data_IF_690056365937
#
_entry.id   IF_690056365937
#
_cell.length_a   1.000
_cell.length_b   1.000
_cell.length_c   1.000
_cell.angle_alpha   90.00
_cell.angle_beta   90.00
_cell.angle_gamma   90.00
#
_symmetry.space_group_name_H-M   'P 1'
#
loop_
_entity.id
_entity.type
_entity.pdbx_description
1 polymer ?
#
# COMPACT_ATOMS: atom_id res chain seq x y z
N UNK A 1 -6.04 -45.11 6.78
CA UNK A 1 -4.87 -44.48 5.87
C UNK A 1 -5.39 -43.92 4.98
N UNK A 2 -5.61 -42.67 4.91
CA UNK A 2 -5.91 -41.58 4.35
C UNK A 2 -5.24 -41.48 3.05
N UNK A 3 -5.86 -41.57 1.67
CA UNK A 3 -4.74 -41.07 0.36
C UNK A 3 -4.46 -40.07 0.57
N UNK A 4 -2.92 -40.01 0.08
CA UNK A 4 -2.09 -38.92 -0.04
C UNK A 4 -2.54 -37.61 -0.99
N UNK A 5 -3.11 -36.99 -0.62
CA UNK A 5 -3.46 -35.93 -1.84
C UNK A 5 -2.06 -35.68 -2.81
N UNK A 6 -2.48 -35.62 -4.59
CA UNK A 6 -1.71 -34.98 -4.84
C UNK A 6 -1.49 -33.38 -4.72
N UNK A 7 -0.35 -33.38 -4.39
CA UNK A 7 0.27 -32.02 -4.47
C UNK A 7 0.59 -31.10 -5.89
N UNK A 8 -0.01 -30.12 -5.87
CA UNK A 8 -0.06 -28.97 -7.22
C UNK A 8 0.88 -27.61 -6.64
N UNK A 9 1.90 -27.78 -7.37
CA UNK A 9 2.88 -26.34 -6.74
C UNK A 9 2.52 -25.06 -7.80
N UNK A 10 2.33 -24.17 -7.38
CA UNK A 10 2.33 -23.28 -5.87
C UNK A 10 0.71 -23.46 -5.66
N UNK A 11 -0.24 -24.00 -5.67
CA UNK A 11 -1.53 -23.63 -5.66
C UNK A 11 -1.82 -24.20 -4.23
N UNK A 12 -1.18 -25.31 -3.30
CA UNK A 12 -0.99 -26.08 -2.17
C UNK A 12 -0.94 -24.96 -1.49
N UNK A 13 0.43 -24.44 -1.74
CA UNK A 13 0.78 -23.25 -0.65
C UNK A 13 -0.28 -21.70 -0.66
N UNK A 14 -0.58 -21.53 -2.09
CA UNK A 14 -1.56 -20.72 -2.19
C UNK A 14 -3.19 -20.58 -1.09
N UNK A 15 -3.69 -21.94 -1.13
CA UNK A 15 -4.60 -22.37 -0.57
C UNK A 15 -4.47 -22.25 0.99
N UNK A 16 -3.19 -22.29 1.69
CA UNK A 16 -2.83 -22.44 2.85
C UNK A 16 -1.72 -21.43 2.92
N UNK A 17 -2.52 -20.07 3.44
CA UNK A 17 -1.65 -19.15 3.25
C UNK A 17 -1.32 -19.01 4.57
N UNK A 18 -0.25 -19.55 5.21
CA UNK A 18 0.22 -18.90 6.35
C UNK A 18 1.24 -18.08 6.35
N UNK A 19 1.28 -17.22 7.20
CA UNK A 19 2.33 -15.72 7.25
C UNK A 19 3.42 -16.17 7.55
N UNK A 20 4.14 -15.45 6.98
CA UNK A 20 5.89 -15.78 6.76
C UNK A 20 6.17 -15.74 8.67
N UNK A 21 7.18 -16.17 9.55
CA UNK A 21 7.95 -16.38 10.57
C UNK A 21 8.34 -14.84 10.55
N UNK A 22 8.26 -13.70 11.67
CA UNK A 22 8.83 -11.94 11.18
C UNK A 22 9.01 -12.26 12.83
N UNK A 23 10.24 -11.46 13.25
CA UNK A 23 10.67 -11.03 14.20
C UNK A 23 10.01 -10.56 14.66
N UNK A 24 9.57 -9.12 14.14
CA UNK A 24 8.63 -8.01 14.14
C UNK A 24 7.02 -8.30 13.35
N UNK A 25 6.13 -7.70 13.71
CA UNK A 25 5.10 -7.73 13.04
C UNK A 25 4.89 -6.75 11.96
N UNK A 26 6.10 -5.08 12.47
CA UNK A 26 6.26 -3.82 11.67
C UNK A 26 7.75 -4.38 10.52
N UNK A 27 7.99 -5.56 10.92
CA UNK A 27 9.48 -5.63 9.92
C UNK A 27 9.02 -6.90 8.48
N UNK A 28 9.04 -5.60 7.49
CA UNK A 28 8.96 -6.28 5.83
C UNK A 28 9.64 -7.57 5.24
N UNK A 29 9.22 -8.22 4.70
CA UNK A 29 10.33 -9.33 3.82
C UNK A 29 10.44 -8.86 2.70
N UNK A 30 11.69 -8.91 1.83
CA UNK A 30 12.34 -8.67 1.13
C UNK A 30 12.80 -9.96 0.53
N UNK A 31 12.02 -10.81 -0.60
CA UNK A 31 12.74 -11.89 -0.88
C UNK A 31 13.66 -12.62 -1.81
N UNK A 32 15.29 -12.48 -2.19
CA UNK A 32 15.69 -12.01 -3.26
C UNK A 32 15.94 -13.76 -3.97
N UNK A 33 15.08 -14.01 -4.97
CA UNK A 33 15.51 -15.13 -6.02
C UNK A 33 16.87 -14.82 -7.18
N UNK A 34 17.91 -15.64 -6.62
CA UNK A 34 18.61 -15.57 -7.12
C UNK A 34 19.51 -16.88 -7.42
N UNK A 35 21.08 -16.80 -8.65
CA UNK A 35 21.77 -18.27 -8.51
C UNK A 35 22.42 -18.17 -6.70
N UNK A 36 23.02 -19.16 -6.80
CA UNK A 36 24.07 -19.18 -5.50
C UNK A 36 25.30 -19.22 -6.02
N UNK A 37 25.85 -19.88 -7.18
CA UNK A 37 27.12 -19.99 -7.96
C UNK A 37 27.14 -19.44 -9.08
N UNK A 38 28.35 -19.08 -9.08
CA UNK A 38 29.44 -19.15 -8.28
C UNK A 38 29.07 -17.47 -7.17
N UNK A 39 29.63 -18.17 -6.09
CA UNK A 39 29.30 -17.64 -4.48
C UNK A 39 30.01 -16.18 -4.31
N UNK A 40 31.56 -16.43 -5.02
CA UNK A 40 32.11 -14.90 -4.89
C UNK A 40 31.06 -14.17 -5.93
N UNK A 41 30.43 -13.88 -6.80
CA UNK A 41 29.41 -13.33 -7.50
C UNK A 41 28.14 -12.91 -6.66
N UNK A 42 27.33 -14.11 -6.59
CA UNK A 42 26.22 -13.79 -5.94
C UNK A 42 26.25 -13.72 -4.52
N UNK A 43 27.28 -13.54 -3.74
CA UNK A 43 26.80 -13.03 -2.20
C UNK A 43 27.10 -11.69 -2.38
N UNK A 44 27.93 -10.98 -2.91
CA UNK A 44 28.16 -9.93 -3.33
C UNK A 44 26.75 -8.86 -4.09
N UNK A 45 26.12 -9.85 -5.00
CA UNK A 45 25.03 -9.35 -5.38
C UNK A 45 23.27 -9.38 -4.57
N UNK A 46 23.75 -10.25 -3.15
CA UNK A 46 22.42 -10.33 -2.00
C UNK A 46 23.49 -9.39 -1.00
N UNK A 47 24.38 -9.35 -1.05
CA UNK A 47 24.87 -7.73 -0.09
C UNK A 47 24.91 -6.54 -0.22
N UNK A 48 24.71 -6.43 -2.22
CA UNK A 48 24.09 -4.91 -2.34
C UNK A 48 22.80 -4.67 -2.65
N UNK A 49 21.42 -6.08 -2.57
CA UNK A 49 20.36 -5.95 -2.38
C UNK A 49 20.30 -5.45 -0.62
N UNK A 50 20.91 -6.49 0.23
CA UNK A 50 20.56 -6.07 1.86
C UNK A 50 21.09 -4.72 2.04
N UNK A 51 21.81 -3.65 1.23
CA UNK A 51 22.57 -2.84 1.74
C UNK A 51 21.25 -1.77 1.38
N UNK A 52 20.99 -1.96 -0.06
CA UNK A 52 19.40 -1.45 -0.58
C UNK A 52 18.50 -1.51 0.11
N UNK A 53 17.96 -2.67 1.11
CA UNK A 53 16.69 -2.98 1.75
C UNK A 53 17.20 -2.40 3.12
N UNK A 54 18.38 -1.89 3.53
CA UNK A 54 18.71 -0.95 4.77
C UNK A 54 18.68 0.27 4.24
N UNK A 55 19.09 0.38 3.51
CA UNK A 55 18.92 1.91 2.93
C UNK A 55 17.53 2.49 2.64
N UNK A 56 16.95 1.88 2.49
CA UNK A 56 14.73 1.52 2.27
C UNK A 56 14.52 2.04 3.52
N UNK A 57 14.93 0.61 4.14
CA UNK A 57 14.26 0.74 6.07
C UNK A 57 15.24 1.88 6.25
N UNK A 58 15.99 2.86 6.20
CA UNK A 58 16.67 3.88 7.02
C UNK A 58 15.69 5.16 6.66
N UNK A 59 15.39 4.80 5.05
CA UNK A 59 14.46 5.97 4.57
C UNK A 59 13.72 6.48 4.54
N UNK A 60 12.54 5.31 4.78
CA UNK A 60 11.17 4.88 5.46
C UNK A 60 10.61 4.99 6.87
N UNK A 61 12.43 4.79 7.86
CA UNK A 61 11.67 4.49 8.95
C UNK A 61 11.26 3.54 9.24
N UNK A 62 11.56 2.34 8.46
CA UNK A 62 11.08 0.77 8.80
C UNK A 62 12.12 -0.16 9.01
N UNK A 63 11.80 -1.66 9.17
CA UNK A 63 12.75 -2.61 8.90
C UNK A 63 12.75 -3.75 7.95
N UNK A 64 13.78 -3.86 6.83
CA UNK A 64 13.17 -4.91 5.84
C UNK A 64 14.31 -5.62 5.96
N UNK A 65 14.51 -7.06 6.30
CA UNK A 65 14.60 -8.07 6.52
C UNK A 65 14.64 -8.58 5.00
N UNK A 66 16.08 -8.93 4.57
CA UNK A 66 16.52 -9.63 2.99
C UNK A 66 16.85 -10.97 3.42
N UNK A 67 16.02 -11.95 2.55
CA UNK A 67 16.12 -13.26 3.24
C UNK A 67 16.26 -13.96 1.17
N UNK A 68 17.20 -14.69 1.33
CA UNK A 68 17.55 -15.83 0.37
C UNK A 68 17.37 -16.86 0.20
N UNK A 69 16.96 -17.88 -0.80
CA UNK A 69 16.52 -19.50 -0.42
C UNK A 69 17.43 -20.28 0.14
N UNK A 70 18.72 -20.05 0.44
CA UNK A 70 20.05 -20.58 0.73
C UNK A 70 20.06 -20.08 2.16
N UNK A 71 19.27 -19.13 2.90
CA UNK A 71 19.79 -18.75 3.88
C UNK A 71 17.81 -19.31 4.84
N UNK A 72 17.24 -20.23 4.25
CA UNK A 72 16.30 -20.61 4.77
C UNK A 72 16.32 -22.07 4.98
N UNK A 73 16.50 -22.15 6.87
CA UNK A 73 17.30 -23.54 7.59
C UNK A 73 15.95 -23.89 8.35
N UNK A 74 14.48 -23.48 7.83
CA UNK A 74 13.48 -23.99 8.57
C UNK A 74 12.27 -25.15 7.76
N UNK A 75 12.95 -26.72 7.97
CA UNK A 75 12.01 -27.62 7.66
C UNK A 75 11.77 -28.30 6.41
N UNK A 76 11.77 -29.66 6.15
CA UNK A 76 11.19 -30.78 5.45
C UNK A 76 11.03 -30.83 4.07
N UNK A 77 10.96 -29.22 3.24
CA UNK A 77 10.69 -29.06 1.71
C UNK A 77 11.24 -27.96 1.71
N UNK A 78 12.43 -28.10 1.16
CA UNK A 78 13.14 -26.86 0.50
C UNK A 78 12.49 -26.02 -0.43
N UNK A 79 11.37 -26.77 -1.63
CA UNK A 79 10.64 -25.86 -2.55
C UNK A 79 9.30 -25.43 -1.68
N UNK A 80 8.92 -25.66 -0.44
CA UNK A 80 7.08 -25.07 -0.26
C UNK A 80 7.60 -24.07 0.63
N UNK A 81 8.76 -23.66 0.98
CA UNK A 81 9.56 -22.51 1.97
C UNK A 81 9.46 -21.29 0.49
N UNK A 82 10.31 -21.83 -0.60
CA UNK A 82 10.16 -20.61 -1.32
C UNK A 82 8.65 -20.63 -2.04
N UNK A 83 7.78 -21.22 -2.41
CA UNK A 83 6.67 -20.66 -2.77
C UNK A 83 6.13 -20.03 -2.00
N UNK A 84 5.94 -20.60 -0.18
CA UNK A 84 5.28 -19.74 0.77
C UNK A 84 6.01 -18.27 0.47
N UNK A 85 7.32 -18.41 0.59
CA UNK A 85 8.16 -16.99 0.41
C UNK A 85 7.48 -16.12 -0.52
N UNK A 86 7.49 -16.52 -1.87
CA UNK A 86 7.33 -16.13 -3.09
C UNK A 86 5.79 -15.79 -3.01
N UNK A 87 4.68 -16.36 -2.50
CA UNK A 87 3.63 -15.91 -1.93
C UNK A 87 3.41 -14.63 -1.35
N UNK A 88 4.24 -14.54 0.18
CA UNK A 88 4.03 -14.12 1.19
C UNK A 88 4.96 -12.47 1.35
N UNK A 89 6.30 -12.95 0.79
CA UNK A 89 7.14 -11.70 0.99
C UNK A 89 6.22 -9.97 0.48
N UNK A 90 7.18 -9.17 1.24
CA UNK A 90 6.48 -8.02 0.58
C UNK A 90 7.35 -7.12 -0.48
N UNK A 91 8.17 -7.56 -0.72
CA UNK A 91 8.56 -7.12 -2.48
C UNK A 91 9.22 -8.51 -2.74
N UNK A 92 9.89 -8.91 -3.88
CA UNK A 92 10.57 -9.57 -4.68
C UNK A 92 11.99 -8.65 -5.33
N UNK A 93 12.95 -9.61 -5.28
CA UNK A 93 13.95 -9.19 -6.05
C UNK A 93 14.52 -10.06 -7.07
N UNK A 94 14.60 -10.46 -8.32
CA UNK A 94 15.04 -11.68 -8.78
C UNK A 94 15.88 -11.05 -9.99
N UNK A 95 16.79 -12.23 -9.52
CA UNK A 95 18.27 -11.62 -10.70
C UNK A 95 18.47 -12.75 -11.60
N UNK A 96 17.84 -12.30 -12.74
CA UNK A 96 17.98 -12.91 -14.41
C UNK A 96 18.81 -13.06 -14.89
N UNK A 97 20.25 -12.85 -14.32
CA UNK A 97 21.19 -12.75 -15.08
C UNK A 97 21.63 -14.74 -15.53
N UNK A 98 21.76 -14.27 -16.69
CA UNK A 98 22.55 -16.19 -16.94
C UNK A 98 21.54 -16.94 -17.36
N UNK A 99 19.79 -16.08 -16.64
CA UNK A 99 18.70 -17.75 -17.23
C UNK A 99 18.82 -18.38 -16.32
N UNK A 100 19.23 -18.32 -15.00
CA UNK A 100 19.27 -19.58 -14.39
C UNK A 100 18.06 -20.51 -14.58
N UNK A 101 17.88 -21.72 -14.46
CA UNK A 101 16.64 -22.68 -14.78
C UNK A 101 15.97 -22.53 -13.45
N UNK A 102 16.65 -22.33 -11.86
CA UNK A 102 15.14 -22.17 -11.10
C UNK A 102 14.92 -20.94 -10.76
N UNK A 103 15.82 -20.24 -10.46
CA UNK A 103 15.16 -18.67 -10.77
C UNK A 103 14.47 -18.28 -12.03
N UNK A 104 14.09 -18.65 -13.01
CA UNK A 104 13.29 -18.46 -13.89
C UNK A 104 11.78 -19.11 -13.84
N UNK A 105 12.05 -20.42 -13.08
CA UNK A 105 10.54 -20.88 -12.94
C UNK A 105 10.11 -20.50 -11.69
N UNK A 106 11.12 -20.11 -10.68
CA UNK A 106 10.54 -18.80 -8.91
C UNK A 106 9.89 -17.73 -9.76
N UNK A 107 10.69 -17.04 -10.87
CA UNK A 107 9.86 -15.77 -11.38
C UNK A 107 8.67 -16.23 -12.72
N UNK A 108 8.76 -17.45 -13.07
CA UNK A 108 7.07 -17.57 -13.49
C UNK A 108 6.22 -17.73 -12.76
N UNK A 109 6.47 -18.58 -11.28
CA UNK A 109 5.74 -18.44 -10.50
C UNK A 109 5.59 -17.36 -9.63
N UNK A 110 6.20 -16.50 -9.65
CA UNK A 110 6.00 -14.52 -9.16
C UNK A 110 5.02 -14.17 -9.93
N UNK A 111 5.49 -14.27 -10.98
CA UNK A 111 4.52 -13.24 -12.52
C UNK A 111 3.21 -13.88 -12.62
N UNK A 112 2.80 -15.35 -11.92
CA UNK A 112 1.81 -15.38 -11.98
C UNK A 112 0.47 -15.22 -10.96
N UNK A 113 1.24 -15.04 -9.66
CA UNK A 113 1.12 -14.91 -8.21
C UNK A 113 1.00 -13.34 -7.85
N UNK A 114 1.64 -12.79 -8.15
CA UNK A 114 2.40 -11.08 -7.49
C UNK A 114 1.86 -10.30 -8.79
N UNK A 115 1.40 -8.77 -8.47
CA UNK A 115 1.39 -7.92 -9.11
C UNK A 115 2.97 -7.17 -9.38
N UNK A 116 2.89 -6.96 -10.83
CA UNK A 116 4.28 -6.73 -11.51
C UNK A 116 5.27 -5.96 -10.38
N UNK A 117 4.47 -4.41 -9.70
CA UNK A 117 5.10 -4.00 -9.23
C UNK A 117 5.95 -4.20 -7.73
N UNK A 118 5.51 -5.48 -7.67
CA UNK A 118 6.39 -6.30 -6.65
C UNK A 118 7.44 -7.13 -6.96
N UNK A 119 7.22 -7.26 -7.84
CA UNK A 119 8.74 -8.22 -8.22
C UNK A 119 9.66 -7.08 -9.20
N UNK A 120 10.76 -6.64 -8.49
CA UNK A 120 11.62 -5.81 -8.90
C UNK A 120 12.81 -7.05 -9.71
N UNK A 121 12.68 -6.86 -10.92
CA UNK A 121 13.92 -8.09 -12.17
C UNK A 121 15.41 -7.00 -11.83
N UNK A 122 16.36 -7.76 -11.72
CA UNK A 122 18.02 -6.89 -11.67
C UNK A 122 18.72 -8.45 -12.60
N UNK A 123 19.48 -7.72 -13.37
CA UNK A 123 20.08 -8.59 -14.26
C UNK A 123 21.80 -7.89 -14.23
N UNK A 124 22.87 -8.31 -14.69
CA UNK A 124 24.60 -8.17 -14.93
C UNK A 124 24.20 -7.24 -15.97
N UNK A 125 25.13 -6.28 -16.33
CA UNK A 125 24.99 -5.56 -17.83
C UNK A 125 25.95 -5.99 -19.02
N UNK A 126 26.89 -7.28 -18.58
CA UNK A 126 28.11 -8.41 -19.29
C UNK A 126 26.88 -9.54 -19.79
N UNK A 127 25.77 -9.78 -19.12
CA UNK A 127 25.06 -10.93 -19.45
C UNK A 127 24.33 -10.89 -21.03
N UNK A 128 24.92 -11.84 -21.84
CA UNK A 128 24.35 -12.20 -23.21
C UNK A 128 23.26 -12.80 -23.34
N UNK A 129 22.80 -13.20 -22.32
CA UNK A 129 21.24 -13.97 -22.35
C UNK A 129 20.74 -13.28 -23.19
N UNK A 130 19.71 -13.67 -23.84
CA UNK A 130 18.62 -13.38 -24.42
C UNK A 130 17.12 -13.72 -23.27
N UNK A 131 16.85 -12.91 -22.94
CA UNK A 131 15.78 -12.91 -22.07
C UNK A 131 14.47 -13.44 -22.82
N UNK A 132 13.39 -14.29 -21.92
CA UNK A 132 12.38 -14.81 -22.96
C UNK A 132 11.06 -13.66 -23.38
N UNK A 133 10.42 -13.74 -24.31
CA UNK A 133 9.74 -12.40 -25.03
C UNK A 133 8.87 -11.85 -23.77
N UNK A 134 8.06 -12.99 -22.53
CA UNK A 134 7.21 -12.81 -22.00
C UNK A 134 8.24 -12.16 -20.46
N UNK A 135 9.44 -11.78 -20.57
CA UNK A 135 9.88 -11.11 -19.17
C UNK A 135 10.73 -9.59 -19.90
N UNK A 136 10.53 -9.55 -21.25
CA UNK A 136 10.96 -8.71 -22.29
C UNK A 136 10.06 -7.55 -21.87
N UNK A 137 8.57 -7.43 -21.37
CA UNK A 137 7.48 -6.08 -20.99
C UNK A 137 8.41 -5.70 -19.82
N UNK A 138 9.08 -6.07 -19.42
CA UNK A 138 9.33 -6.20 -17.66
C UNK A 138 10.56 -5.25 -17.85
N UNK A 139 10.72 -3.87 -17.05
CA UNK A 139 12.18 -2.73 -16.99
C UNK A 139 12.93 -4.09 -15.87
N UNK A 140 13.84 -4.33 -15.98
CA UNK A 140 15.02 -4.67 -15.44
C UNK A 140 16.14 -3.89 -15.18
N UNK A 141 16.71 -3.31 -14.00
CA UNK A 141 17.83 -3.01 -13.77
C UNK A 141 18.90 -3.17 -13.73
N UNK A 142 20.41 -2.86 -14.46
CA UNK A 142 21.24 -3.43 -14.55
C UNK A 142 22.13 -3.04 -13.70
N UNK A 143 22.46 -4.18 -12.80
CA UNK A 143 24.10 -4.02 -12.25
C UNK A 143 25.98 -4.50 -13.05
N UNK A 144 26.97 -4.03 -12.48
CA UNK A 144 28.10 -4.23 -12.76
C UNK A 144 28.98 -5.68 -11.99
N UNK A 145 29.38 -6.31 -12.64
CA UNK A 145 29.93 -7.18 -11.79
C UNK A 145 30.87 -7.18 -10.48
N UNK A 146 30.99 -5.75 -10.27
CA UNK A 146 31.84 -4.81 -9.09
C UNK A 146 30.59 -4.13 -8.83
N UNK A 147 29.58 -4.66 -8.11
CA UNK A 147 28.71 -3.75 -7.37
C UNK A 147 28.15 -3.51 -6.22
N UNK A 148 29.66 -3.68 -5.25
CA UNK A 148 29.56 -3.37 -4.08
C UNK A 148 30.34 -1.96 -4.85
N UNK A 149 29.47 -1.27 -4.82
CA UNK A 149 29.62 0.41 -4.73
C UNK A 149 28.55 1.21 -5.80
N UNK A 150 28.31 0.47 -6.80
CA UNK A 150 27.49 1.07 -7.55
C UNK A 150 26.19 1.62 -7.23
N UNK A 151 26.69 2.95 -6.86
CA UNK A 151 25.28 4.25 -6.60
C UNK A 151 24.33 4.11 -7.48
N UNK A 152 24.67 4.08 -8.36
CA UNK A 152 23.06 4.12 -9.67
C UNK A 152 22.20 2.81 -9.88
N UNK A 153 23.42 1.49 -9.25
CA UNK A 153 22.12 0.67 -9.08
C UNK A 153 21.40 0.33 -7.92
N UNK A 154 22.27 1.21 -6.99
CA UNK A 154 21.21 1.19 -5.52
C UNK A 154 20.46 1.83 -5.20
N UNK A 155 20.57 3.27 -5.65
CA UNK A 155 19.77 4.18 -5.85
C UNK A 155 18.50 3.72 -7.16
N UNK A 156 18.54 3.34 -7.83
CA UNK A 156 17.50 2.52 -8.84
C UNK A 156 16.47 1.39 -8.27
N UNK A 157 17.54 0.41 -7.32
CA UNK A 157 16.89 -0.67 -6.39
C UNK A 157 16.27 0.19 -5.38
N UNK A 158 16.68 1.24 -4.65
CA UNK A 158 16.18 1.95 -3.62
C UNK A 158 14.45 2.53 -4.20
N UNK A 159 14.91 3.25 -5.57
CA UNK A 159 13.52 3.77 -5.84
C UNK A 159 12.42 2.40 -5.79
N UNK A 160 12.79 1.26 -6.12
CA UNK A 160 12.16 0.47 -7.06
C UNK A 160 11.50 -0.20 -5.73
N UNK A 161 12.31 -0.62 -4.58
CA UNK A 161 11.62 -0.94 -3.37
C UNK A 161 10.43 -0.28 -2.60
N UNK A 162 11.14 1.55 -3.20
CA UNK A 162 9.91 2.40 -2.64
C UNK A 162 8.61 1.88 -3.11
N UNK A 163 8.74 2.20 -4.49
CA UNK A 163 7.53 2.30 -5.50
C UNK A 163 7.27 0.31 -5.03
N UNK A 164 7.74 -0.41 -5.15
CA UNK A 164 7.03 -1.90 -4.51
C UNK A 164 6.45 -1.84 -3.54
N UNK A 165 7.08 -1.42 -2.13
CA UNK A 165 6.18 -1.00 -0.78
C UNK A 165 5.50 -0.45 -0.75
N UNK A 166 4.70 0.91 -1.43
CA UNK A 166 4.23 1.84 -1.52
C UNK A 166 2.76 1.45 -2.12
N UNK A 167 2.61 0.48 -2.85
CA UNK A 167 0.66 0.75 -3.06
C UNK A 167 -0.03 -0.03 -2.47
N UNK A 168 -1.26 0.30 -2.41
CA UNK A 168 -2.54 0.07 -2.07
C UNK A 168 -2.81 -1.09 -2.67
N UNK A 169 -3.78 -1.97 -2.08
CA UNK A 169 -4.59 -2.78 -2.89
C UNK A 169 -5.86 -2.20 -4.00
N UNK A 170 -5.04 -2.21 -5.18
CA UNK A 170 -5.69 -1.17 -6.62
C UNK A 170 -6.66 -2.68 -7.01
N UNK A 171 -7.72 -2.89 -6.86
CA UNK A 171 -8.69 -3.42 -8.07
C UNK A 171 -9.23 -2.21 -9.13
N UNK A 172 -9.32 -2.40 -10.24
CA UNK A 172 -9.80 -1.63 -10.91
C UNK A 172 -11.10 -1.32 -11.08
N UNK A 173 -11.89 -0.65 -11.62
CA UNK A 173 -13.30 -0.55 -11.30
C UNK A 173 -13.96 -0.84 -12.46
N UNK A 174 -15.34 -1.79 -11.96
CA UNK A 174 -16.04 -2.34 -13.23
C UNK A 174 -16.81 -1.20 -14.00
N UNK A 175 -16.28 -1.35 -15.50
CA UNK A 175 -17.13 -0.51 -16.57
C UNK A 175 -19.06 -0.60 -15.84
N UNK A 176 -19.27 -0.53 -15.35
CA UNK A 176 -20.82 -0.83 -14.53
C UNK A 176 -21.06 0.50 -13.90
N UNK A 177 -22.76 1.49 -13.62
CA UNK A 177 -23.34 2.12 -12.81
C UNK A 177 -22.38 1.36 -11.66
N UNK A 178 -21.72 2.30 -10.69
CA UNK A 178 -20.94 1.92 -9.65
C UNK A 178 -22.19 2.47 -8.63
N UNK A 179 -22.81 1.44 -7.78
CA UNK A 179 -24.20 1.77 -7.00
C UNK A 179 -23.18 0.74 -5.83
N UNK A 180 -22.59 1.60 -4.71
CA UNK A 180 -22.44 1.51 -4.06
C UNK A 180 -23.47 1.43 -2.47
N UNK A 181 -23.14 0.46 -1.61
CA UNK A 181 -23.90 0.59 -0.90
C UNK A 181 -23.29 0.95 0.43
N UNK A 182 -25.08 1.29 1.33
CA UNK A 182 -25.01 1.90 2.39
C UNK A 182 -23.95 0.91 3.78
N UNK A 183 -23.38 1.68 4.67
CA UNK A 183 -22.31 0.99 5.14
C UNK A 183 -22.28 2.26 6.25
N UNK A 184 -22.43 1.06 7.57
CA UNK A 184 -22.19 1.69 9.09
C UNK A 184 -21.27 1.44 9.87
N UNK A 185 -19.98 1.66 10.05
CA UNK A 185 -19.32 0.83 10.99
C UNK A 185 -19.13 1.35 12.09
N UNK A 186 -19.78 0.94 13.69
CA UNK A 186 -19.65 1.25 14.74
C UNK A 186 -18.14 0.56 15.25
N UNK A 187 -16.85 0.78 15.19
CA UNK A 187 -15.97 0.68 15.86
C UNK A 187 -15.20 0.69 17.05
N UNK A 188 -16.27 0.79 17.96
CA UNK A 188 -16.31 0.82 19.37
C UNK A 188 -17.25 -0.69 19.58
N UNK A 189 -17.91 -1.24 18.78
CA UNK A 189 -17.91 -2.85 18.83
C UNK A 189 -16.89 -4.04 18.77
N UNK A 190 -15.78 -3.48 18.12
CA UNK A 190 -14.31 -4.42 17.69
C UNK A 190 -14.13 -3.89 16.59
N UNK A 191 -12.84 -4.90 16.07
CA UNK A 191 -13.00 -4.47 14.62
C UNK A 191 -13.61 -5.31 13.71
N UNK A 192 -13.70 -5.24 12.66
CA UNK A 192 -14.41 -5.64 11.67
C UNK A 192 -13.37 -5.72 10.06
N UNK A 193 -12.53 -6.94 10.21
CA UNK A 193 -11.58 -7.65 9.28
C UNK A 193 -12.43 -7.69 8.01
N UNK A 194 -13.60 -8.60 8.20
CA UNK A 194 -14.22 -8.85 7.33
C UNK A 194 -15.05 -7.46 6.11
N UNK A 195 -15.27 -6.49 6.84
CA UNK A 195 -15.37 -5.14 6.24
C UNK A 195 -14.60 -4.14 5.95
N UNK A 196 -13.46 -4.29 6.33
CA UNK A 196 -12.57 -3.10 6.22
C UNK A 196 -11.28 -3.99 5.30
N UNK A 197 -11.10 -4.28 4.07
CA UNK A 197 -10.47 -4.49 3.39
C UNK A 197 -8.81 -4.58 3.18
N UNK A 198 -8.56 -3.73 3.90
CA UNK A 198 -7.18 -3.58 4.22
C UNK A 198 -6.53 -4.10 5.01
N UNK A 199 -5.14 -5.20 4.89
CA UNK A 199 -4.86 -6.29 5.62
C UNK A 199 -4.67 -6.22 6.69
N UNK A 200 -4.52 -7.11 7.50
CA UNK A 200 -4.37 -7.53 8.75
C UNK A 200 -3.27 -7.00 9.65
N UNK A 201 -2.30 -7.26 8.65
CA UNK A 201 -0.94 -6.57 9.61
C UNK A 201 -1.26 -5.19 9.37
N UNK A 202 -2.03 -4.29 8.84
CA UNK A 202 -2.47 -2.57 9.45
C UNK A 202 -2.27 -2.55 10.41
N UNK A 203 -1.65 -1.38 10.53
CA UNK A 203 -1.83 -1.08 11.99
C UNK A 203 -2.59 -0.38 12.83
N UNK A 204 -3.16 -1.34 13.23
CA UNK A 204 -4.47 -1.29 13.52
C UNK A 204 -4.83 -2.18 14.83
N UNK A 205 -5.41 -1.48 16.00
CA UNK A 205 -5.61 -2.18 17.28
C UNK A 205 -6.81 -1.91 18.11
N UNK A 206 -7.33 -3.13 18.06
CA UNK A 206 -8.85 -2.47 18.87
C UNK A 206 -8.38 -2.09 20.42
N UNK A 207 -9.23 -1.02 20.70
CA UNK A 207 -8.73 -0.34 21.96
C UNK A 207 -10.37 -0.18 22.72
N UNK A 208 -9.77 0.37 24.01
CA UNK A 208 -11.21 0.61 24.73
C UNK A 208 -12.03 1.61 24.05
N UNK A 209 -13.19 1.83 22.98
CA UNK A 209 -13.99 2.93 22.77
C UNK A 209 -13.76 3.04 21.49
N UNK A 210 -13.30 2.35 20.70
CA UNK A 210 -12.76 2.48 19.68
C UNK A 210 -11.71 1.68 18.21
N UNK A 211 -11.25 1.85 17.55
CA UNK A 211 -10.51 1.43 16.43
C UNK A 211 -9.53 2.18 16.58
N UNK A 212 -8.02 1.71 17.37
CA UNK A 212 -6.70 2.54 16.93
C UNK A 212 -6.03 2.56 15.84
N UNK A 213 -5.77 3.47 14.72
CA UNK A 213 -5.47 2.89 13.76
C UNK A 213 -3.95 3.69 13.11
N UNK A 214 -3.08 3.64 12.33
CA UNK A 214 -2.27 4.46 11.25
C UNK A 214 -1.43 4.41 12.01
N UNK A 215 0.11 4.87 10.81
CA UNK A 215 1.35 4.70 11.49
C UNK A 215 2.42 6.04 11.72
N UNK A 216 3.55 5.71 11.76
CA UNK A 216 4.19 7.34 12.13
C UNK A 216 5.22 6.69 11.15
N UNK A 217 5.58 5.63 10.24
CA UNK A 217 7.18 5.38 9.18
C UNK A 217 6.10 4.31 8.09
N UNK A 218 5.45 3.95 8.26
CA UNK A 218 4.89 2.62 7.36
C UNK A 218 3.39 3.44 6.59
N UNK A 219 3.40 3.96 5.53
CA UNK A 219 2.39 4.51 4.73
C UNK A 219 1.10 3.40 4.10
N UNK A 220 2.20 2.40 3.29
CA UNK A 220 1.14 1.39 2.93
C UNK A 220 -0.02 0.86 3.62
N UNK A 221 0.48 0.57 5.13
CA UNK A 221 -0.50 -0.23 6.09
C UNK A 221 -1.37 1.17 6.83
N UNK A 222 -1.35 1.98 6.14
CA UNK A 222 -1.89 3.44 7.05
C UNK A 222 -3.06 3.71 6.00
N UNK A 223 -3.95 2.75 5.28
CA UNK A 223 -5.21 3.63 4.49
C UNK A 223 -5.72 2.25 5.01
N UNK A 224 -7.29 2.43 5.11
CA UNK A 224 -8.54 1.70 5.06
C UNK A 224 -8.86 2.03 3.72
N UNK A 225 -9.40 0.67 2.97
CA UNK A 225 -10.16 0.80 1.81
C UNK A 225 -11.43 0.26 2.23
N UNK A 226 -12.42 1.03 2.48
CA UNK A 226 -13.59 0.68 2.42
C UNK A 226 -14.81 0.36 1.90
N UNK A 227 -14.93 -1.13 2.17
CA UNK A 227 -16.00 -2.24 0.95
C UNK A 227 -15.43 -1.90 -0.06
N UNK A 228 -15.51 -2.76 -0.99
CA UNK A 228 -14.93 -3.49 -2.62
C UNK A 228 -15.69 -2.55 -3.54
N UNK A 229 -16.60 -1.88 -2.92
CA UNK A 229 -18.07 -1.28 -4.12
C UNK A 229 -17.18 0.00 -4.47
N UNK A 230 -17.44 0.32 -5.99
CA UNK A 230 -17.24 1.83 -6.50
C UNK A 230 -18.42 2.33 -6.16
N UNK A 231 -18.02 4.32 -5.74
CA UNK A 231 -18.96 4.70 -5.77
C UNK A 231 -19.17 6.07 -6.51
N UNK A 232 -20.24 6.58 -7.52
CA UNK A 232 -20.46 7.25 -8.00
C UNK A 232 -20.59 8.91 -7.04
N UNK A 233 -21.92 8.37 -6.24
CA UNK A 233 -22.59 9.77 -5.20
C UNK A 233 -22.20 9.04 -3.59
N UNK A 234 -21.83 9.91 -3.06
CA UNK A 234 -21.35 8.86 -1.88
C UNK A 234 -21.16 10.40 -0.75
N UNK A 235 -21.48 9.98 0.32
CA UNK A 235 -20.97 10.77 1.75
C UNK A 235 -20.43 10.08 2.57
N UNK A 236 -19.49 10.18 2.89
CA UNK A 236 -18.38 9.54 4.25
C UNK A 236 -18.19 10.46 5.38
N UNK A 237 -18.65 9.81 6.27
CA UNK A 237 -18.31 10.51 7.87
C UNK A 237 -17.19 9.38 8.48
N UNK A 238 -16.51 10.23 8.81
CA UNK A 238 -15.56 9.74 9.71
C UNK A 238 -15.63 10.09 11.29
N UNK A 239 -15.19 9.93 12.35
CA UNK A 239 -15.09 10.17 13.84
C UNK A 239 -14.36 9.71 14.55
N UNK A 240 -12.97 10.55 14.86
CA UNK A 240 -12.18 10.31 15.33
C UNK A 240 -11.29 11.34 15.95
N UNK A 241 -10.03 10.88 16.80
CA UNK A 241 -9.01 11.92 17.54
C UNK A 241 -7.97 10.92 17.09
N UNK A 242 -6.69 12.27 16.77
CA UNK A 242 -5.49 12.04 17.00
C UNK A 242 -4.88 11.42 18.62
N UNK A 243 -4.80 9.96 18.62
CA UNK A 243 -4.14 9.45 19.62
C UNK A 243 -2.40 9.92 20.13
N UNK A 244 -1.51 9.54 19.01
CA UNK A 244 -0.17 10.53 19.09
C UNK A 244 0.47 10.94 17.97
N UNK A 245 1.26 11.58 17.78
CA UNK A 245 2.46 11.98 16.16
C UNK A 245 3.65 11.78 16.72
N UNK A 246 4.00 11.55 15.21
CA UNK A 246 5.70 11.56 15.34
C UNK A 246 5.96 12.94 14.51
N UNK A 247 7.01 14.14 15.24
CA UNK A 247 7.66 15.23 14.16
C UNK A 247 6.52 15.80 14.07
N UNK A 248 6.52 16.68 13.26
CA UNK A 248 6.02 18.11 12.75
C UNK A 248 4.22 17.83 13.04
N UNK A 249 3.65 18.37 13.91
CA UNK A 249 2.15 18.26 13.11
C UNK A 249 1.94 18.60 12.20
N UNK A 250 2.48 19.73 11.84
CA UNK A 250 2.04 19.52 9.88
C UNK A 250 1.87 18.46 9.30
N UNK A 251 2.77 17.70 9.43
CA UNK A 251 3.17 16.72 8.37
C UNK A 251 1.90 15.21 8.87
N UNK A 252 1.56 15.17 10.23
CA UNK A 252 0.94 14.52 10.82
C UNK A 252 -1.01 14.60 10.53
N UNK A 253 -1.70 13.84 9.63
CA UNK A 253 -3.01 13.81 9.20
C UNK A 253 -3.64 11.93 9.14
N UNK A 254 -5.21 12.47 9.13
CA UNK A 254 -6.23 11.79 8.64
C UNK A 254 -6.77 12.20 7.44
N UNK A 255 -6.97 11.93 6.59
CA UNK A 255 -7.94 11.97 5.28
C UNK A 255 -9.09 11.37 4.92
N UNK A 256 -10.38 11.29 4.13
CA UNK A 256 -10.64 10.75 3.24
C UNK A 256 -10.53 10.99 1.90
N UNK A 257 -10.64 9.88 0.76
CA UNK A 257 -10.55 10.72 -0.50
C UNK A 257 -12.07 9.67 -1.33
N UNK A 258 -12.61 10.21 -1.77
CA UNK A 258 -13.94 10.39 -2.75
C UNK A 258 -13.65 9.76 -4.14
N UNK A 259 -14.27 9.06 -4.53
CA UNK A 259 -13.52 8.41 -6.12
C UNK A 259 -12.25 8.03 -6.31
N UNK A 260 -11.61 7.61 -5.35
CA UNK A 260 -10.24 6.68 -5.93
C UNK A 260 -9.57 5.77 -6.85
N UNK A 261 -9.70 6.32 -7.71
CA UNK A 261 -8.66 5.10 -8.82
C UNK A 261 -7.57 4.65 -8.59
N UNK A 262 -7.14 5.40 -8.22
CA UNK A 262 -5.53 5.45 -8.17
C UNK A 262 -4.85 4.42 -7.46
N UNK A 263 -3.21 3.98 -7.61
CA UNK A 263 -2.85 3.24 -7.03
C UNK A 263 -2.11 3.84 -5.83
N UNK A 264 -1.97 5.01 -5.53
CA UNK A 264 -1.11 6.08 -4.52
C UNK A 264 -2.47 6.07 -3.73
N UNK A 265 -2.49 5.93 -2.77
CA UNK A 265 -3.93 5.81 -1.65
C UNK A 265 -4.14 7.18 -1.15
N UNK A 266 -2.36 8.36 -1.17
CA UNK A 266 -2.83 9.76 -1.19
C UNK A 266 -3.22 10.42 -2.36
N UNK A 267 -3.32 10.00 -3.38
CA UNK A 267 -3.59 10.56 -4.82
C UNK A 267 -4.66 10.80 -4.82
N UNK A 268 -5.06 11.86 -5.39
CA UNK A 268 -6.89 11.89 -5.64
C UNK A 268 -7.06 13.20 -5.14
N UNK A 269 -8.25 13.62 -5.02
CA UNK A 269 -8.93 14.83 -4.52
C UNK A 269 -9.31 14.14 -2.61
N UNK A 270 -8.26 14.49 -1.60
CA UNK A 270 -8.44 13.92 -0.06
C UNK A 270 -8.77 15.10 0.41
N UNK A 271 -9.58 15.00 1.48
CA UNK A 271 -10.28 16.02 2.63
C UNK A 271 -9.17 15.20 3.08
N UNK A 272 -8.77 16.18 4.41
CA UNK A 272 -7.49 15.39 5.48
C UNK A 272 -7.61 16.65 6.78
N UNK A 273 -7.53 16.45 7.87
CA UNK A 273 -7.13 16.88 8.71
C UNK A 273 -5.58 17.05 9.45
N UNK A 274 -4.80 17.88 8.97
CA UNK A 274 -3.41 18.09 10.01
C UNK A 274 -3.58 17.84 11.81
N UNK A 275 -2.47 17.25 12.47
CA UNK A 275 -2.58 17.64 13.42
C UNK A 275 -2.54 18.78 14.22
N UNK A 276 -1.83 19.58 13.55
CA UNK A 276 -1.87 20.87 13.66
C UNK A 276 -3.31 21.54 13.30
N UNK A 277 -4.34 21.06 13.38
CA UNK A 277 -5.64 21.75 13.48
C UNK A 277 -6.02 22.40 11.66
N UNK A 278 -4.67 22.28 10.54
CA UNK A 278 -5.21 22.79 9.40
C UNK A 278 -5.81 21.47 8.39
N UNK A 279 -7.06 22.18 7.92
CA UNK A 279 -7.96 21.49 6.83
C UNK A 279 -7.29 21.81 5.72
N UNK A 280 -6.64 20.51 5.19
CA UNK A 280 -6.66 20.71 3.45
C UNK A 280 -7.61 19.84 2.42
N UNK A 281 -7.19 20.09 1.39
CA UNK A 281 -7.66 19.42 0.30
C UNK A 281 -6.53 19.28 -0.71
N UNK A 282 -6.50 17.89 -1.42
CA UNK A 282 -5.34 17.94 -1.85
C UNK A 282 -5.78 18.08 -3.34
N UNK A 283 -4.96 18.21 -4.75
CA UNK A 283 -5.41 18.67 -5.79
C UNK A 283 -4.05 17.91 -6.74
N UNK A 284 -4.65 16.94 -7.47
CA UNK A 284 -3.61 16.47 -8.46
C UNK A 284 -3.03 17.30 -9.56
N UNK A 285 -1.89 17.33 -10.20
CA UNK A 285 -1.27 18.37 -10.85
C UNK A 285 -1.26 17.36 -12.33
N UNK A 286 -1.19 15.75 -12.26
CA UNK A 286 -1.05 14.94 -13.44
C UNK A 286 -1.30 13.83 -13.36
N UNK A 287 -0.85 12.75 -14.05
CA UNK A 287 -2.25 11.43 -13.89
C UNK A 287 -1.14 10.09 -13.82
N UNK A 288 0.19 10.95 -12.95
CA UNK A 288 1.95 10.59 -12.51
C UNK A 288 2.05 10.38 -11.04
N UNK A 289 1.06 10.65 -10.20
CA UNK A 289 1.32 10.77 -8.89
C UNK A 289 1.63 12.29 -8.27
N UNK A 290 1.42 13.02 -8.89
CA UNK A 290 2.17 14.79 -8.70
C UNK A 290 0.89 15.30 -8.46
N UNK A 291 0.98 15.74 -7.13
CA UNK A 291 -0.02 16.55 -6.20
C UNK A 291 0.09 18.09 -5.45
N UNK A 292 -0.39 18.58 -5.33
CA UNK A 292 -0.66 19.92 -4.12
C UNK A 292 -1.18 19.85 -3.09
N UNK A 293 -1.01 20.84 -2.10
CA UNK A 293 -2.67 20.91 -1.00
C UNK A 293 -2.70 22.37 -1.05
N UNK A 294 -4.28 22.43 -1.13
CA UNK A 294 -4.94 23.31 -0.89
C UNK A 294 -5.20 23.72 0.76
N UNK A 295 -4.84 24.52 1.40
CA UNK A 295 -5.26 24.94 2.45
C UNK A 295 -6.54 25.68 2.67
N UNK A 296 -7.51 25.36 3.38
CA UNK A 296 -9.03 25.65 3.79
C UNK A 296 -9.06 26.11 4.66
N UNK A 297 -8.03 26.08 5.87
CA UNK A 297 -7.96 27.14 7.20
C UNK A 297 -8.06 26.27 8.53
N UNK A 298 -7.77 26.67 9.23
CA UNK A 298 -7.62 26.00 10.88
C UNK A 298 -9.32 25.50 11.34
N UNK A 299 -8.94 23.99 11.95
CA UNK A 299 -10.14 24.32 12.76
C UNK A 299 -10.21 25.26 14.74
N UNK A 300 -10.90 26.21 14.33
CA UNK A 300 -10.86 27.02 15.68
C UNK A 300 -11.27 26.50 16.89
N UNK A 301 -9.64 26.42 17.55
CA UNK A 301 -9.78 25.61 18.86
C UNK A 301 -9.39 24.72 18.72
N UNK A 302 -9.09 23.67 17.95
CA UNK A 302 -8.37 22.18 18.20
C UNK A 302 -7.11 22.33 18.28
N UNK A 303 -7.07 20.78 19.13
CA UNK A 303 -5.64 20.79 19.61
C UNK A 303 -5.63 19.08 20.03
N UNK A 304 -4.99 18.93 19.05
CA UNK A 304 -5.01 17.39 19.11
C UNK A 304 -4.64 16.40 20.52
N UNK A 305 -3.99 17.67 21.08
CA UNK A 305 -3.15 16.79 22.72
C UNK A 305 -4.66 17.24 23.60
N UNK A 306 -5.75 17.90 23.15
CA UNK A 306 -6.99 17.96 24.06
C UNK A 306 -7.64 16.10 24.05
N UNK A 307 -7.28 15.33 23.33
CA UNK A 307 -7.75 14.00 22.71
C UNK A 307 -9.74 14.12 22.83
N UNK A 308 -10.17 15.24 21.84
CA UNK A 308 -11.55 15.50 21.47
C UNK A 308 -11.63 15.04 20.17
N UNK A 309 -13.19 14.06 20.38
CA UNK A 309 -13.14 13.81 18.83
C UNK A 309 -13.82 14.69 17.73
N UNK A 310 -13.88 14.35 16.58
CA UNK A 310 -13.43 15.38 15.62
C UNK A 310 -14.60 14.94 14.48
N UNK A 311 -15.36 15.32 14.15
CA UNK A 311 -16.18 14.56 12.89
C UNK A 311 -15.14 15.35 11.41
N UNK A 312 -15.12 14.07 10.40
CA UNK A 312 -14.98 14.82 8.96
C UNK A 312 -15.79 14.24 8.37
N UNK A 313 -16.75 14.81 7.54
CA UNK A 313 -17.52 14.51 6.04
C UNK A 313 -17.03 14.85 5.38
N UNK A 314 -16.90 14.33 4.14
CA UNK A 314 -17.14 14.56 2.51
C UNK A 314 -17.83 14.02 2.20
N UNK A 315 -18.57 14.40 0.80
CA UNK A 315 -19.21 13.92 0.02
C UNK A 315 -19.18 14.62 -1.12
N UNK A 316 -19.37 13.70 -2.31
CA UNK A 316 -19.20 13.96 -3.56
C UNK A 316 -20.46 13.64 -4.85
N UNK A 317 -20.83 14.44 -5.26
CA UNK A 317 -21.94 14.09 -6.16
C UNK A 317 -21.35 14.46 -7.68
N UNK A 318 -22.28 14.37 -8.84
CA UNK A 318 -21.90 14.61 -9.99
C UNK A 318 -21.87 16.80 -10.41
N UNK A 319 -21.72 17.02 -9.51
CA UNK A 319 -21.87 18.67 -9.65
C UNK A 319 -20.62 18.92 -8.54
N UNK A 320 -20.50 18.79 -7.53
CA UNK A 320 -19.39 19.61 -6.68
C UNK A 320 -18.78 18.37 -5.45
N UNK A 321 -17.55 18.52 -4.99
CA UNK A 321 -16.92 17.97 -3.64
C UNK A 321 -17.81 19.23 -3.14
N UNK A 322 -18.51 18.69 -1.87
CA UNK A 322 -18.25 19.23 -0.39
C UNK A 322 -18.07 18.28 1.14
N UNK A 323 -17.28 19.05 2.05
CA UNK A 323 -16.84 18.69 3.01
C UNK A 323 -16.53 19.67 4.42
N UNK A 324 -17.09 18.94 5.55
CA UNK A 324 -16.67 19.08 6.83
C UNK A 324 -16.12 18.96 7.65
N UNK A 325 -14.98 19.65 8.42
CA UNK A 325 -14.15 19.32 9.24
C UNK A 325 -14.76 20.11 10.89
N UNK A 326 -15.01 19.73 11.73
CA UNK A 326 -15.36 20.22 13.20
C UNK A 326 -16.50 21.09 12.31
N UNK A 327 -15.91 22.72 12.75
CA UNK A 327 -16.53 23.84 11.95
C UNK A 327 -16.45 24.49 10.73
N UNK A 328 -15.02 23.87 9.90
CA UNK A 328 -14.52 24.44 8.58
C UNK A 328 -15.75 23.69 8.03
N UNK A 329 -16.28 24.41 6.64
CA UNK A 329 -16.66 24.02 5.54
C UNK A 329 -16.41 24.57 4.33
N UNK A 330 -16.43 23.63 3.18
CA UNK A 330 -15.60 24.16 1.89
C UNK A 330 -16.54 23.24 1.02
N UNK A 331 -16.76 23.55 -0.07
CA UNK A 331 -17.22 23.21 -1.52
C UNK A 331 -16.28 23.88 -3.05
N UNK A 332 -16.25 22.95 -3.46
CA UNK A 332 -15.53 22.71 -4.98
C UNK A 332 -16.82 22.33 -6.09
N UNK A 333 -16.69 22.78 -7.19
CA UNK A 333 -17.36 22.57 -7.90
C UNK A 333 -16.57 21.35 -9.13
N UNK A 334 -17.00 20.49 -9.79
CA UNK A 334 -16.52 19.62 -10.26
C UNK A 334 -15.65 19.91 -11.77
N UNK A 335 -16.34 20.89 -12.20
CA UNK A 335 -15.92 21.42 -13.17
C UNK A 335 -14.84 22.58 -13.31
N UNK A 336 -14.34 22.43 -11.42
CA UNK A 336 -13.00 23.44 -11.29
C UNK A 336 -12.06 22.23 -11.00
N UNK A 337 -12.05 20.80 -10.74
CA UNK A 337 -11.15 19.95 -10.19
C UNK A 337 -10.42 19.30 -11.16
N UNK A 338 -9.28 19.53 -11.29
CA UNK A 338 -8.53 18.42 -12.83
C UNK A 338 -8.85 17.01 -12.13
N UNK A 339 -8.63 16.10 -13.34
CA UNK A 339 -8.14 14.37 -12.75
C UNK A 339 -9.30 14.13 -11.92
N UNK A 340 -10.76 14.82 -11.95
CA UNK A 340 -11.97 13.76 -10.99
C UNK A 340 -12.53 13.08 -12.28
N UNK A 341 -12.85 11.87 -11.24
CA UNK A 341 -13.53 10.96 -12.34
C UNK A 341 -15.06 10.59 -11.90
N UNK A 342 -15.41 9.66 -12.64
CA UNK A 342 -17.23 9.10 -12.55
C UNK A 342 -17.38 8.15 -11.43
N UNK A 343 -16.56 7.43 -11.14
CA UNK A 343 -16.64 6.83 -9.90
C UNK A 343 -15.55 5.74 -9.15
N UNK A 344 -15.44 5.74 -8.05
CA UNK A 344 -14.21 5.01 -7.39
C UNK A 344 -14.96 4.76 -6.24
N UNK A 345 -13.65 3.98 -5.25
CA UNK A 345 -13.18 4.02 -3.77
C UNK A 345 -13.12 4.69 -3.67
N UNK A 346 -13.78 4.69 -2.09
CA UNK A 346 -13.52 5.43 -1.18
C UNK A 346 -12.49 4.76 0.11
N UNK A 347 -11.63 5.57 0.55
CA UNK A 347 -10.24 5.49 1.42
C UNK A 347 -10.07 6.21 2.18
N UNK A 348 -9.53 5.88 3.11
CA UNK A 348 -9.24 6.32 4.40
C UNK A 348 -7.69 6.57 4.57
N UNK A 349 -7.16 7.17 4.76
CA UNK A 349 -5.50 7.65 4.70
C UNK A 349 -4.65 8.65 5.74
N UNK A 350 -3.60 7.91 6.19
CA UNK A 350 -3.34 8.72 7.84
C UNK A 350 -1.78 8.68 7.18
N UNK A 351 -1.24 9.04 7.88
CA UNK A 351 0.20 9.75 7.43
C UNK A 351 0.96 10.03 9.20
N UNK A 352 2.03 9.62 9.38
CA UNK A 352 3.15 10.47 10.72
C UNK A 352 2.34 10.29 12.02
N UNK A 353 1.33 9.82 12.20
CA UNK A 353 0.16 10.03 13.53
C UNK A 353 -0.33 8.04 13.73
N UNK A 354 -1.30 7.80 14.79
CA UNK A 354 -1.60 7.04 15.08
C UNK A 354 -3.26 8.00 15.58
N UNK A 355 -4.53 7.37 15.15
CA UNK A 355 -5.67 7.71 15.78
C UNK A 355 -6.33 6.57 16.40
N UNK A 356 -7.42 7.30 16.76
CA UNK A 356 -8.48 6.42 17.12
C UNK A 356 -9.79 6.88 16.55
N UNK A 357 -10.65 6.03 15.84
CA UNK A 357 -11.93 6.13 14.89
C UNK A 357 -13.04 5.02 15.57
N UNK A 358 -13.52 5.90 15.58
CA UNK A 358 -15.22 5.30 16.69
C UNK A 358 -16.28 4.89 15.40
N UNK A 359 -16.38 5.78 14.78
CA UNK A 359 -17.49 5.57 13.43
C UNK A 359 -17.19 5.66 11.82
N UNK A 360 -17.52 4.98 11.14
CA UNK A 360 -17.23 5.53 9.95
C UNK A 360 -18.65 5.25 9.15
N UNK A 361 -19.47 5.92 8.41
CA UNK A 361 -20.22 6.06 8.05
C UNK A 361 -20.23 6.23 6.25
N UNK A 362 -20.65 5.47 5.00
CA UNK A 362 -20.87 5.60 3.94
C UNK A 362 -22.29 5.50 3.88
N UNK A 363 -23.01 6.79 2.73
CA UNK A 363 -24.12 6.94 2.63
C UNK A 363 -24.03 7.21 1.19
N UNK A 364 -24.45 6.24 -0.37
CA UNK A 364 -24.76 6.53 -1.06
C UNK A 364 -26.04 7.30 -1.26
N UNK A 365 -25.46 8.53 -2.51
CA UNK A 365 -26.35 10.13 -2.55
C UNK A 365 -27.38 8.92 -4.05
N UNK A 366 -28.55 9.62 -3.87
CA UNK A 366 -29.32 9.50 -4.61
C UNK A 366 -28.93 10.39 -6.01
N UNK A 367 -29.13 10.06 -7.36
CA UNK A 367 -28.30 10.74 -8.36
C UNK A 367 -29.48 11.52 -8.60
N UNK A 368 -29.34 12.92 -7.70
CA UNK A 368 -30.76 13.63 -8.27
C UNK A 368 -30.98 13.63 -9.57
N UNK A 369 -32.09 13.90 -9.95
CA UNK A 369 -32.55 13.92 -11.05
C UNK A 369 -33.05 15.51 -11.31
N UNK A 370 -31.42 16.33 -11.40
CA UNK A 370 -32.11 17.36 -11.73
C UNK A 370 -31.78 17.38 -13.12
N UNK A 371 -33.11 17.33 -14.12
CA UNK A 371 -33.23 17.59 -15.39
C UNK A 371 -34.14 18.75 -14.93
N UNK A 372 -33.14 19.82 -15.49
CA UNK A 372 -33.83 20.80 -16.41
C UNK A 372 -33.32 21.37 -17.83
#
# INVERSE_FOLDING_TARGET
MTAAGTTVWPNDVVLDQQELERASPHRLVCFLLSPFEPRDVYDQVHAAVNNACSLCAASAGIEIECRRADTLHESKTIHDDIWRYIASADLLVVDVTGLNPNVMIEYGVAAALRRPQQVILIRSDDDQSHLPFNAFAQRYLTYHRSILGDQAFIQGLLQSMIQAITPAPFSPPSMGAATGTEFNLDLRQGDRPDLILSPSITHRRVVDNGLEFGSFYVFRNSWLLLTGADYSNVRARIRFRFQSILGNPEHAFLGVSLRNQHFHANWGHMVLLRASGRVICTQPEDDRGKYHDIDVGPVPGFDYGKQELIDLTAEINNNHLAFSVGSVTHKILLSDMPYVYSAGKVRVSIAACRVRIQEIELTPLSSGGDRN
#
